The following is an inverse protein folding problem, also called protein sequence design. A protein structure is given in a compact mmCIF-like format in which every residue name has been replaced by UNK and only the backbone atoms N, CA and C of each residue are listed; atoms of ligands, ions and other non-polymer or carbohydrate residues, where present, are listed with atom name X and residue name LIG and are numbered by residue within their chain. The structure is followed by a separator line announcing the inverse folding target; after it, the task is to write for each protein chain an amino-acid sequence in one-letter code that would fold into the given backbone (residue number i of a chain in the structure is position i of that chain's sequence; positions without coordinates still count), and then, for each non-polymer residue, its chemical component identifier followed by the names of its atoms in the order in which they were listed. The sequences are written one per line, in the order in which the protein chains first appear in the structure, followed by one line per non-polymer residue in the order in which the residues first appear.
data_IF_153627443280
#
_entry.id   IF_153627443280
#
_cell.length_a   1.000
_cell.length_b   1.000
_cell.length_c   1.000
_cell.angle_alpha   90.00
_cell.angle_beta   90.00
_cell.angle_gamma   90.00
#
_symmetry.space_group_name_H-M   'P 1'
#
loop_
_entity.id
_entity.type
_entity.pdbx_description
1 polymer ?
#
# COMPACT_ATOMS: atom_id res chain seq x y z
N UNK A 1 -35.57 -40.69 -26.28
CA UNK A 1 -36.00 -39.92 -25.12
C UNK A 1 -34.96 -40.13 -24.74
N UNK A 2 -34.52 -41.19 -23.90
CA UNK A 2 -33.09 -41.61 -22.82
C UNK A 2 -31.93 -40.82 -23.34
N UNK A 3 -31.27 -40.45 -24.82
CA UNK A 3 -30.12 -39.82 -25.65
C UNK A 3 -30.04 -38.09 -24.70
N UNK A 4 -31.31 -37.53 -24.68
CA UNK A 4 -31.70 -36.49 -24.37
C UNK A 4 -31.45 -35.93 -22.87
N UNK A 5 -32.34 -36.96 -22.11
CA UNK A 5 -31.98 -36.74 -20.39
C UNK A 5 -30.42 -36.92 -20.11
N UNK A 6 -29.50 -38.07 -20.82
CA UNK A 6 -28.52 -38.00 -20.32
C UNK A 6 -27.52 -36.46 -20.52
N UNK A 7 -27.47 -36.24 -21.85
CA UNK A 7 -26.91 -34.64 -22.28
C UNK A 7 -27.32 -33.72 -21.12
N UNK A 8 -28.65 -33.58 -20.70
CA UNK A 8 -29.01 -32.44 -20.05
C UNK A 8 -28.77 -32.32 -18.74
N UNK A 9 -28.19 -33.44 -18.25
CA UNK A 9 -27.85 -33.96 -16.81
C UNK A 9 -26.39 -33.70 -16.62
N UNK A 10 -25.36 -33.94 -17.44
CA UNK A 10 -23.91 -33.69 -17.49
C UNK A 10 -23.72 -32.52 -17.93
N UNK A 11 -24.59 -31.70 -19.08
CA UNK A 11 -24.91 -30.02 -19.11
C UNK A 11 -24.62 -29.70 -17.38
N UNK A 12 -25.88 -29.86 -16.91
CA UNK A 12 -25.92 -29.50 -15.39
C UNK A 12 -24.72 -29.68 -14.54
N UNK A 13 -24.33 -30.55 -14.52
CA UNK A 13 -23.47 -31.51 -13.45
C UNK A 13 -21.61 -30.02 -14.10
N UNK A 14 -21.49 -30.34 -14.65
CA UNK A 14 -20.56 -29.67 -15.37
C UNK A 14 -20.55 -27.99 -14.87
N UNK A 15 -21.20 -27.61 -15.01
CA UNK A 15 -22.33 -26.26 -14.42
C UNK A 15 -21.80 -25.61 -13.20
N UNK A 16 -22.71 -26.62 -12.51
CA UNK A 16 -22.74 -26.92 -11.10
C UNK A 16 -21.42 -27.02 -10.56
N UNK A 17 -20.25 -27.57 -11.02
CA UNK A 17 -18.84 -28.04 -10.92
C UNK A 17 -18.18 -26.71 -11.10
N UNK A 18 -18.23 -25.78 -12.83
CA UNK A 18 -17.45 -24.55 -12.51
C UNK A 18 -18.04 -24.08 -11.76
N UNK A 19 -19.09 -23.75 -11.16
CA UNK A 19 -19.22 -22.51 -10.42
C UNK A 19 -19.03 -22.58 -8.94
N UNK A 20 -19.16 -24.36 -8.54
CA UNK A 20 -18.12 -23.95 -7.03
C UNK A 20 -17.17 -24.04 -7.04
N UNK A 21 -15.87 -24.27 -8.06
CA UNK A 21 -15.12 -24.52 -8.21
C UNK A 21 -14.65 -22.97 -8.54
N UNK A 22 -15.51 -21.66 -9.08
CA UNK A 22 -15.35 -20.67 -9.06
C UNK A 22 -15.17 -19.81 -7.90
N UNK A 23 -16.28 -20.23 -7.37
CA UNK A 23 -16.86 -19.81 -5.92
C UNK A 23 -15.92 -19.73 -4.77
N UNK A 24 -15.11 -21.23 -4.98
CA UNK A 24 -14.16 -21.59 -4.13
C UNK A 24 -12.89 -20.67 -4.19
N UNK A 25 -12.58 -20.50 -5.27
CA UNK A 25 -11.28 -20.36 -5.62
C UNK A 25 -11.29 -18.65 -5.27
N UNK A 26 -12.31 -18.15 -5.01
CA UNK A 26 -11.99 -16.55 -4.54
C UNK A 26 -11.77 -16.51 -3.46
N UNK A 27 -10.36 -16.71 -3.05
CA UNK A 27 -9.14 -16.04 -2.31
C UNK A 27 -10.07 -14.63 -2.29
N UNK A 28 -10.14 -14.18 -0.94
CA UNK A 28 -10.84 -12.81 -0.64
C UNK A 28 -9.16 -11.81 -0.48
N UNK A 29 -9.47 -11.14 -1.85
CA UNK A 29 -8.12 -10.06 -2.16
C UNK A 29 -8.54 -9.17 -0.33
N UNK A 30 -7.13 -9.46 0.65
CA UNK A 30 -7.15 -8.59 1.62
C UNK A 30 -6.88 -7.21 0.86
N UNK A 31 -7.43 -6.09 1.17
CA UNK A 31 -6.67 -4.38 0.72
C UNK A 31 -5.77 -4.65 1.35
N UNK A 32 -5.13 -3.78 0.30
CA UNK A 32 -3.95 -3.75 0.00
C UNK A 32 -3.33 -1.90 1.05
N UNK A 33 -2.30 -2.20 2.35
CA UNK A 33 -2.38 -1.54 2.86
C UNK A 33 -0.98 -0.35 2.21
N UNK A 34 -2.34 0.60 2.01
CA UNK A 34 -1.31 2.00 1.43
C UNK A 34 -0.42 2.84 2.23
N UNK A 35 0.59 2.40 2.21
CA UNK A 35 2.14 3.21 2.90
C UNK A 35 2.35 4.55 1.89
N UNK A 36 2.11 5.48 2.32
CA UNK A 36 2.89 6.84 2.27
C UNK A 36 4.28 7.25 2.86
N UNK A 37 4.94 6.98 2.23
CA UNK A 37 6.87 7.11 2.95
C UNK A 37 7.07 8.93 2.40
N UNK A 38 7.16 9.31 3.60
CA UNK A 38 7.94 10.65 3.13
C UNK A 38 9.67 10.27 3.04
N UNK A 39 10.28 10.79 2.05
CA UNK A 39 11.36 10.57 2.40
C UNK A 39 12.26 12.04 1.97
N UNK A 40 13.63 11.96 2.53
CA UNK A 40 14.43 13.08 2.60
C UNK A 40 15.45 13.83 1.60
N UNK A 41 14.36 13.74 0.12
CA UNK A 41 15.47 13.98 -1.06
C UNK A 41 15.96 15.23 -0.86
N UNK A 42 15.64 16.07 -0.28
CA UNK A 42 15.83 17.65 -0.27
C UNK A 42 16.66 18.05 1.51
N UNK A 43 17.27 18.90 1.47
CA UNK A 43 17.77 19.69 2.47
C UNK A 43 19.01 19.23 3.42
N UNK A 44 19.16 19.14 4.23
CA UNK A 44 20.55 18.65 5.39
C UNK A 44 20.63 17.40 4.55
N UNK A 45 19.81 16.57 4.95
CA UNK A 45 19.60 15.30 4.85
C UNK A 45 19.21 14.81 3.16
N UNK A 46 19.22 15.40 2.58
CA UNK A 46 19.33 14.74 1.20
C UNK A 46 19.57 13.96 0.68
N UNK A 47 20.78 12.71 1.18
CA UNK A 47 21.26 11.91 0.70
C UNK A 47 21.01 10.62 1.29
N UNK A 48 19.66 10.70 2.79
CA UNK A 48 18.39 10.03 3.20
C UNK A 48 17.64 9.32 2.81
N UNK A 49 17.44 10.05 1.57
CA UNK A 49 15.93 9.41 0.82
C UNK A 49 16.34 8.08 0.37
N UNK A 50 17.54 7.77 -0.72
CA UNK A 50 17.62 6.16 -1.23
C UNK A 50 17.81 5.24 -0.02
N UNK A 51 18.02 5.69 1.24
CA UNK A 51 18.49 4.92 2.36
C UNK A 51 17.06 4.28 2.78
N UNK A 52 15.87 5.18 2.80
CA UNK A 52 14.40 5.32 3.24
C UNK A 52 13.71 4.52 2.23
N UNK A 53 13.92 4.50 0.80
CA UNK A 53 13.67 3.77 0.34
C UNK A 53 14.25 1.91 -0.17
N UNK A 54 15.02 2.34 0.03
CA UNK A 54 15.60 0.51 0.06
C UNK A 54 15.53 0.11 1.50
N UNK A 55 15.59 0.45 2.68
CA UNK A 55 14.90 -0.22 3.76
C UNK A 55 13.63 -0.45 3.07
N UNK A 56 12.70 0.87 3.18
CA UNK A 56 11.29 0.53 3.23
C UNK A 56 11.07 -0.62 1.94
N UNK A 57 11.64 -0.73 0.91
CA UNK A 57 11.56 -1.79 -0.11
C UNK A 57 11.58 -3.15 0.40
N UNK A 58 12.73 -3.20 1.11
CA UNK A 58 13.06 -4.43 2.40
C UNK A 58 12.10 -4.89 3.11
N UNK A 59 11.40 -3.82 3.67
CA UNK A 59 10.37 -4.17 4.95
C UNK A 59 9.42 -4.94 4.28
N UNK A 60 8.67 -4.31 2.94
CA UNK A 60 7.80 -4.72 2.13
C UNK A 60 8.10 -6.21 1.75
N UNK A 61 9.21 -6.03 1.39
CA UNK A 61 9.87 -7.58 0.59
C UNK A 61 9.40 -8.45 1.87
N UNK A 62 9.86 -8.86 2.94
CA UNK A 62 10.41 -9.32 4.30
C UNK A 62 8.24 -9.87 4.50
N UNK A 63 7.46 -8.48 4.70
CA UNK A 63 5.97 -8.64 4.57
C UNK A 63 5.41 -9.54 3.99
N UNK A 64 6.05 -9.68 2.72
CA UNK A 64 5.24 -10.01 1.60
C UNK A 64 5.55 -11.85 2.00
N UNK A 65 6.70 -11.76 2.39
CA UNK A 65 7.57 -14.10 2.76
C UNK A 65 6.76 -13.78 3.75
N UNK A 66 5.90 -13.18 4.75
CA UNK A 66 5.29 -13.89 6.14
C UNK A 66 4.34 -14.51 5.97
N UNK A 67 3.84 -15.50 6.94
CA UNK A 67 2.71 -16.43 7.10
C UNK A 67 1.46 -15.81 6.87
N UNK A 68 1.33 -14.69 6.86
CA UNK A 68 -0.02 -13.74 6.26
C UNK A 68 0.56 -12.67 5.65
N UNK A 69 0.98 -12.85 4.12
CA UNK A 69 1.24 -12.01 3.59
C UNK A 69 0.38 -10.86 3.15
N UNK A 70 0.87 -9.61 3.68
CA UNK A 70 0.31 -8.62 3.56
C UNK A 70 0.60 -7.76 2.14
N UNK A 71 -0.23 -7.56 1.11
CA UNK A 71 0.24 -6.65 0.19
C UNK A 71 0.05 -5.13 0.43
N UNK A 72 1.05 -4.25 -0.03
CA UNK A 72 1.36 -2.97 0.35
C UNK A 72 1.62 -2.24 -0.55
N UNK A 73 0.78 -1.38 -0.33
CA UNK A 73 0.81 -0.34 -1.90
C UNK A 73 1.86 0.83 -1.14
N UNK A 74 3.25 1.24 -1.84
CA UNK A 74 3.93 2.36 -1.31
C UNK A 74 3.97 3.62 -2.29
N UNK A 75 3.89 4.79 -1.93
CA UNK A 75 4.00 5.63 -2.61
C UNK A 75 5.25 6.38 -1.88
N UNK A 76 6.27 7.04 -2.73
CA UNK A 76 7.58 7.79 -1.75
C UNK A 76 7.80 9.07 -1.96
N UNK A 77 7.60 9.71 -1.38
CA UNK A 77 7.14 11.50 -1.71
C UNK A 77 8.40 12.52 -0.29
N UNK A 78 9.03 13.59 -1.36
CA UNK A 78 9.42 14.46 -0.61
C UNK A 78 8.68 15.53 0.03
N UNK A 79 9.02 16.16 0.68
CA UNK A 79 8.10 17.43 1.61
C UNK A 79 8.81 18.49 0.94
N UNK A 80 9.91 18.68 0.37
CA UNK A 80 10.48 19.58 -0.10
C UNK A 80 10.99 20.60 1.42
N UNK A 81 11.97 21.71 1.08
CA UNK A 81 12.52 22.54 1.84
C UNK A 81 11.43 24.17 1.55
N UNK A 82 10.71 24.21 0.65
CA UNK A 82 9.52 25.22 0.41
C UNK A 82 8.32 24.77 1.01
N UNK A 83 7.22 26.18 1.42
CA UNK A 83 5.99 25.82 1.59
C UNK A 83 5.28 25.08 0.49
N UNK A 84 5.86 25.51 -0.94
CA UNK A 84 4.55 25.33 -2.12
C UNK A 84 5.19 23.61 -2.30
N UNK A 85 6.29 22.98 -2.28
CA UNK A 85 6.41 21.96 -2.05
C UNK A 85 6.34 20.93 -1.20
N UNK A 86 6.46 21.68 -0.12
CA UNK A 86 5.17 20.63 1.13
C UNK A 86 3.99 20.70 0.86
N UNK A 87 2.74 21.24 0.55
CA UNK A 87 1.98 21.61 0.25
C UNK A 87 1.42 20.37 -1.51
N UNK A 88 2.26 20.27 -2.09
CA UNK A 88 2.07 19.63 -3.55
C UNK A 88 2.26 18.33 -3.37
N UNK A 89 3.78 18.29 -2.11
CA UNK A 89 3.59 16.81 -1.89
C UNK A 89 2.59 16.00 -0.79
N UNK A 90 2.02 17.17 0.13
CA UNK A 90 0.46 16.45 0.68
C UNK A 90 -0.56 16.49 -0.48
N UNK A 91 -1.31 17.34 -1.10
CA UNK A 91 -2.04 16.69 -2.13
C UNK A 91 -1.64 15.60 -2.96
N UNK A 92 -0.83 14.96 -3.15
CA UNK A 92 -0.05 13.34 -3.99
C UNK A 92 -0.77 12.67 -2.71
N UNK A 93 -0.32 12.99 -1.30
CA UNK A 93 -0.62 12.26 -0.38
C UNK A 93 -2.10 11.89 -0.30
N UNK A 94 -2.53 13.13 0.31
CA UNK A 94 -4.37 13.24 -0.11
C UNK A 94 -4.88 12.44 -1.04
N UNK A 95 -4.18 12.09 -2.13
CA UNK A 95 -4.72 11.50 -3.73
C UNK A 95 -4.44 10.01 -2.98
N UNK A 96 -3.68 9.85 -2.99
CA UNK A 96 -2.52 8.21 -3.19
C UNK A 96 -3.89 8.02 -1.72
N UNK A 97 -4.38 8.60 -1.12
CA UNK A 97 -5.39 8.22 0.20
C UNK A 97 -4.79 6.67 1.03
N UNK A 98 -3.57 7.48 1.60
CA UNK A 98 -2.35 6.39 2.85
C UNK A 98 -2.85 6.23 3.77
N UNK A 99 -2.96 5.03 4.78
CA UNK A 99 -3.79 4.47 5.49
C UNK A 99 -2.48 4.64 6.55
N UNK A 100 -1.38 4.95 6.50
CA UNK A 100 -0.44 4.98 7.53
C UNK A 100 0.63 6.27 6.51
N UNK A 101 1.32 7.04 7.43
CA UNK A 101 2.33 7.93 6.79
C UNK A 101 3.87 6.95 8.06
N UNK A 102 4.91 7.19 7.05
CA UNK A 102 6.09 7.26 7.30
C UNK A 102 6.85 8.48 7.45
N UNK A 103 7.29 9.00 8.41
CA UNK A 103 7.31 10.60 8.40
C UNK A 103 9.09 10.21 7.82
N UNK A 104 9.56 11.65 7.42
CA UNK A 104 11.10 11.37 7.21
C UNK A 104 12.36 11.91 8.40
N UNK A 105 13.62 10.89 7.87
CA UNK A 105 14.43 11.53 9.32
C UNK A 105 14.84 12.99 9.43
N UNK A 106 14.82 13.80 8.22
CA UNK A 106 14.73 15.15 8.95
C UNK A 106 13.63 15.59 10.54
N UNK A 107 14.01 15.79 10.89
CA UNK A 107 13.14 15.87 12.27
C UNK A 107 12.50 17.64 11.98
N UNK A 108 12.77 18.28 11.24
CA UNK A 108 12.00 19.53 10.96
C UNK A 108 11.24 19.09 9.64
N UNK A 109 11.32 18.26 9.10
CA UNK A 109 10.35 18.22 7.84
C UNK A 109 9.34 16.91 8.72
N UNK A 110 9.41 15.71 9.57
CA UNK A 110 8.45 15.28 10.24
C UNK A 110 7.76 16.33 11.24
N UNK A 111 8.11 17.24 12.29
CA UNK A 111 7.70 17.98 13.00
C UNK A 111 6.41 18.68 12.04
N UNK A 112 7.01 19.14 11.16
CA UNK A 112 5.93 20.01 10.14
C UNK A 112 4.75 19.37 9.69
N UNK A 113 5.16 18.16 9.27
CA UNK A 113 4.27 16.68 8.92
C UNK A 113 3.30 16.68 9.89
N UNK A 114 3.81 15.97 11.40
CA UNK A 114 3.10 15.68 12.34
C UNK A 114 1.88 17.11 13.13
N UNK A 115 2.56 18.65 12.64
CA UNK A 115 1.35 19.36 12.91
C UNK A 115 0.45 19.76 11.93
N UNK A 116 0.76 18.99 10.88
CA UNK A 116 -0.51 19.63 9.88
C UNK A 116 -1.32 18.12 9.69
N UNK A 117 -0.65 17.15 9.50
CA UNK A 117 -1.29 15.58 9.67
C UNK A 117 -2.57 15.15 10.88
N UNK A 118 -3.72 15.82 10.40
CA UNK A 118 -4.45 15.49 11.56
C UNK A 118 -4.55 13.96 12.43
N UNK A 119 -6.26 13.65 12.15
CA UNK A 119 -6.00 12.02 12.67
C UNK A 119 -5.25 11.06 12.23
N UNK A 120 -4.39 11.27 10.97
CA UNK A 120 -4.02 10.22 10.06
C UNK A 120 -2.19 9.28 10.96
N UNK A 121 -2.33 8.22 10.52
CA UNK A 121 -1.41 7.30 11.47
C UNK A 121 0.09 7.99 11.03
N UNK A 122 0.74 8.77 12.01
CA UNK A 122 2.17 9.22 11.46
C UNK A 122 3.35 8.02 12.38
N UNK A 123 4.02 7.26 11.72
CA UNK A 123 5.11 6.56 12.22
C UNK A 123 6.58 7.47 12.01
N UNK A 124 7.05 7.91 12.89
CA UNK A 124 8.20 9.03 13.26
C UNK A 124 9.47 8.35 13.99
N UNK A 125 10.73 7.74 13.35
CA UNK A 125 11.54 7.27 13.85
C UNK A 125 12.80 8.71 14.39
N UNK A 126 12.50 10.30 13.77
CA UNK A 126 12.95 10.80 14.68
C UNK A 126 11.69 12.07 15.13
N UNK A 127 11.54 11.89 16.82
CA UNK A 127 10.94 12.60 17.35
C UNK A 127 11.44 13.20 18.52
#
# INVERSE_FOLDING_TARGET
MKKLHIVLGSIALVSVGAYLFSTGAAQPIAPALRLGVLVSDSGPLYFAGEYQRAATKLAIADLAKASEPLKVNVTFLDLGDSTYEFENAREKLDDFRADVLLAPIESSSAVRLLKTTGNQPVIATAA
#
